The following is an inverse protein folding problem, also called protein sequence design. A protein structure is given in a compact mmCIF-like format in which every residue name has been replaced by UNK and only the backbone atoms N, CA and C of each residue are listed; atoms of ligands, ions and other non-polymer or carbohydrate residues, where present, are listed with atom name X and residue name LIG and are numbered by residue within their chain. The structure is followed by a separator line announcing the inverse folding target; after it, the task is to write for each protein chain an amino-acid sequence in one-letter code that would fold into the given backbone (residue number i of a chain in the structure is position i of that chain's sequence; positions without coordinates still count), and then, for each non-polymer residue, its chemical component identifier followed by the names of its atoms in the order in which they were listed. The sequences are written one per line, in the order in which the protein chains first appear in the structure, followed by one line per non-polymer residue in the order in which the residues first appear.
data_IF_017762041604
#
_entry.id   IF_017762041604
#
_cell.length_a   1.000
_cell.length_b   1.000
_cell.length_c   1.000
_cell.angle_alpha   90.00
_cell.angle_beta   90.00
_cell.angle_gamma   90.00
#
_symmetry.space_group_name_H-M   'P 1'
#
loop_
_entity.id
_entity.type
_entity.pdbx_description
1 polymer ?
#
# COMPACT_ATOMS: atom_id res chain seq x y z
N UNK A 1 -48.55 26.24 -29.38
CA UNK A 1 -47.44 25.33 -29.84
C UNK A 1 -45.95 25.49 -28.63
N UNK A 2 -45.66 26.83 -28.80
CA UNK A 2 -44.23 27.72 -28.79
C UNK A 2 -43.96 27.00 -26.78
N UNK A 3 -45.02 27.50 -26.06
CA UNK A 3 -44.50 27.00 -24.80
C UNK A 3 -44.05 25.82 -24.09
N UNK A 4 -45.00 24.33 -24.80
CA UNK A 4 -44.28 23.71 -24.64
C UNK A 4 -43.17 23.22 -24.42
N UNK A 5 -42.70 23.64 -25.75
CA UNK A 5 -41.02 23.60 -26.19
C UNK A 5 -39.92 23.86 -25.09
N UNK A 6 -40.57 25.17 -24.53
CA UNK A 6 -40.11 25.81 -22.88
C UNK A 6 -40.06 24.55 -21.79
N UNK A 7 -40.99 24.17 -21.48
CA UNK A 7 -41.19 23.16 -20.64
C UNK A 7 -40.16 22.07 -20.89
N UNK A 8 -39.97 21.25 -22.16
CA UNK A 8 -38.88 20.39 -22.15
C UNK A 8 -37.70 20.87 -22.50
N UNK A 9 -37.33 22.40 -22.71
CA UNK A 9 -36.35 22.60 -22.46
C UNK A 9 -35.61 22.84 -21.32
N UNK A 10 -36.54 23.07 -20.46
CA UNK A 10 -36.46 23.31 -18.65
C UNK A 10 -35.99 21.58 -17.84
N UNK A 11 -36.92 20.79 -18.42
CA UNK A 11 -36.76 19.24 -17.82
C UNK A 11 -34.80 18.91 -18.15
N UNK A 12 -34.62 19.60 -19.30
CA UNK A 12 -32.96 19.28 -20.06
C UNK A 12 -31.87 19.29 -18.90
N UNK A 13 -32.29 20.36 -17.99
CA UNK A 13 -31.47 20.76 -17.22
C UNK A 13 -31.38 20.78 -15.99
N UNK A 14 -32.66 20.24 -15.83
CA UNK A 14 -32.83 19.42 -14.32
C UNK A 14 -32.54 18.02 -14.16
N UNK A 15 -31.94 17.03 -15.69
CA UNK A 15 -31.47 15.92 -15.83
C UNK A 15 -30.10 15.62 -15.64
N UNK A 16 -29.22 16.71 -15.35
CA UNK A 16 -27.89 16.72 -15.12
C UNK A 16 -27.53 16.49 -13.80
N UNK A 17 -28.02 15.73 -13.03
CA UNK A 17 -27.39 15.44 -11.83
C UNK A 17 -26.18 14.94 -12.13
N UNK A 18 -25.21 15.09 -11.62
CA UNK A 18 -23.83 14.60 -11.39
C UNK A 18 -23.45 13.31 -10.51
N UNK A 19 -24.04 12.30 -10.73
CA UNK A 19 -23.76 11.18 -9.73
C UNK A 19 -22.14 10.89 -9.73
N UNK A 20 -21.37 11.35 -9.14
CA UNK A 20 -20.01 11.27 -8.75
C UNK A 20 -19.96 9.48 -9.07
N UNK A 21 -19.79 8.84 -10.18
CA UNK A 21 -19.50 7.31 -10.36
C UNK A 21 -18.08 7.10 -9.97
N UNK A 22 -18.11 6.47 -9.05
CA UNK A 22 -16.52 5.54 -8.26
C UNK A 22 -16.18 4.99 -10.07
N UNK A 23 -15.12 5.96 -9.92
CA UNK A 23 -13.80 5.97 -11.20
C UNK A 23 -12.75 4.60 -10.82
N UNK A 24 -12.21 4.45 -9.45
CA UNK A 24 -10.81 3.89 -9.14
C UNK A 24 -11.92 2.53 -8.09
N UNK A 25 -11.56 1.66 -8.04
CA UNK A 25 -11.52 0.62 -6.71
C UNK A 25 -10.31 0.02 -6.22
N UNK A 26 -10.57 0.13 -5.18
CA UNK A 26 -9.65 -0.26 -4.43
C UNK A 26 -9.21 -1.35 -3.44
N UNK A 27 -8.84 -2.36 -3.03
CA UNK A 27 -8.53 -3.68 -2.70
C UNK A 27 -7.60 -4.23 -1.78
N UNK A 28 -7.77 -4.10 -0.67
CA UNK A 28 -6.81 -5.18 0.11
C UNK A 28 -6.53 -6.64 -0.04
N UNK A 29 -5.61 -7.53 -0.35
CA UNK A 29 -6.10 -8.73 -1.05
C UNK A 29 -4.50 -9.53 0.27
N UNK A 30 -4.41 -11.11 0.31
CA UNK A 30 -4.28 -11.80 1.41
C UNK A 30 -2.98 -11.68 0.17
N UNK A 31 -1.33 -12.13 0.84
CA UNK A 31 -0.46 -12.38 0.24
C UNK A 31 0.35 -13.05 1.14
N UNK A 32 1.18 -14.05 0.47
CA UNK A 32 1.91 -15.15 0.87
C UNK A 32 3.45 -14.46 0.88
N UNK A 33 3.56 -13.27 1.03
CA UNK A 33 5.28 -13.07 0.96
C UNK A 33 5.62 -12.91 2.05
N UNK A 34 6.74 -13.04 2.71
CA UNK A 34 7.02 -13.39 4.20
C UNK A 34 7.17 -12.00 4.90
N UNK A 35 6.57 -11.78 6.12
CA UNK A 35 7.46 -10.67 7.18
C UNK A 35 8.23 -10.95 7.35
N UNK A 36 8.87 -9.76 7.17
CA UNK A 36 11.01 -9.71 7.43
C UNK A 36 10.92 -8.35 8.79
N UNK A 37 12.47 -8.83 9.46
CA UNK A 37 12.47 -8.24 10.05
C UNK A 37 13.74 -7.50 9.75
N UNK A 38 14.12 -6.28 10.67
CA UNK A 38 15.66 -5.51 10.04
C UNK A 38 16.11 -5.42 11.24
N UNK A 39 17.27 -5.59 11.25
CA UNK A 39 18.69 -5.53 12.35
C UNK A 39 19.14 -3.89 12.56
N UNK A 40 19.48 -3.27 13.13
CA UNK A 40 19.56 -2.41 13.37
C UNK A 40 21.69 -2.47 13.42
N UNK A 41 22.15 -2.07 12.70
CA UNK A 41 23.68 -2.37 12.62
C UNK A 41 24.40 -1.40 14.24
N UNK A 42 23.75 -0.29 13.95
CA UNK A 42 23.77 0.52 15.45
C UNK A 42 23.88 0.05 16.63
N UNK A 43 22.05 -0.63 16.58
CA UNK A 43 22.15 -1.28 17.97
C UNK A 43 22.43 -2.91 18.10
N UNK A 44 22.45 -3.45 16.95
CA UNK A 44 22.60 -4.74 16.74
C UNK A 44 21.21 -5.45 17.76
N UNK A 45 20.06 -4.85 17.00
CA UNK A 45 18.99 -5.23 17.16
C UNK A 45 18.19 -5.25 16.14
N UNK A 46 16.90 -5.99 15.97
CA UNK A 46 15.94 -5.88 15.37
C UNK A 46 14.72 -4.60 15.56
N UNK A 47 15.08 -3.84 14.82
CA UNK A 47 14.28 -2.06 15.51
C UNK A 47 13.10 -2.43 14.14
N UNK A 48 12.57 -2.68 13.31
CA UNK A 48 11.99 -2.76 12.50
C UNK A 48 11.38 -4.15 12.23
N UNK A 49 9.97 -4.26 11.92
CA UNK A 49 9.00 -5.64 11.30
C UNK A 49 8.50 -5.26 10.16
N UNK A 50 8.31 -5.58 8.76
CA UNK A 50 7.90 -5.06 7.84
C UNK A 50 6.78 -6.22 7.50
N UNK A 51 5.49 -6.07 7.40
CA UNK A 51 4.50 -6.68 7.47
C UNK A 51 3.88 -6.28 5.45
N UNK A 52 3.57 -7.59 4.90
CA UNK A 52 3.35 -7.63 3.48
C UNK A 52 1.90 -7.58 2.97
N UNK A 53 1.55 -6.82 2.18
CA UNK A 53 -0.23 -6.52 1.96
C UNK A 53 -0.20 -6.60 0.48
N UNK A 54 -0.77 -7.36 -0.36
CA UNK A 54 -1.22 -7.08 -1.84
C UNK A 54 -2.16 -6.04 -1.61
N UNK A 55 -2.03 -4.81 -2.84
CA UNK A 55 -3.05 -3.80 -3.00
C UNK A 55 -3.58 -3.79 -4.37
N UNK A 56 -4.76 -4.58 -4.70
CA UNK A 56 -5.13 -4.60 -6.15
C UNK A 56 -5.85 -3.06 -6.47
N UNK A 57 -5.62 -2.00 -7.33
CA UNK A 57 -6.16 -0.73 -7.75
C UNK A 57 -6.70 -0.92 -9.30
N UNK A 58 -8.10 -1.31 -9.33
CA UNK A 58 -8.62 -0.94 -10.65
C UNK A 58 -9.81 -0.38 -11.16
N UNK A 59 -9.17 0.35 -12.37
CA UNK A 59 -9.80 1.61 -12.85
C UNK A 59 -11.31 1.06 -14.24
N UNK A 60 -12.47 1.19 -13.07
CA UNK A 60 -13.10 0.96 -13.67
C UNK A 60 -14.12 2.03 -14.47
N UNK A 61 -13.07 3.05 -14.77
CA UNK A 61 -13.75 3.88 -15.92
C UNK A 61 -13.43 3.77 -17.40
N UNK A 62 -14.13 4.29 -18.57
CA UNK A 62 -13.38 4.15 -19.89
C UNK A 62 -12.16 5.31 -19.99
N UNK A 63 -11.40 6.00 -19.12
CA UNK A 63 -10.45 6.86 -20.03
C UNK A 63 -9.32 6.18 -18.41
N UNK A 64 -7.47 6.67 -19.04
CA UNK A 64 -6.72 6.09 -18.10
C UNK A 64 -6.88 6.97 -16.39
N UNK A 65 -6.63 6.24 -15.44
CA UNK A 65 -6.27 6.62 -14.25
C UNK A 65 -4.65 6.48 -13.96
N UNK A 66 -4.22 7.59 -12.95
CA UNK A 66 -2.83 7.90 -12.34
C UNK A 66 -2.89 8.13 -11.09
N UNK A 67 -1.65 7.44 -10.38
CA UNK A 67 -1.33 7.89 -9.06
C UNK A 67 -0.22 8.21 -8.97
N UNK A 68 0.62 9.24 -7.47
CA UNK A 68 1.71 9.28 -7.19
C UNK A 68 2.45 8.04 -6.24
N UNK A 69 1.37 8.19 -5.43
CA UNK A 69 2.15 7.70 -4.08
C UNK A 69 0.62 6.65 -3.37
N UNK A 70 0.50 5.91 -2.47
CA UNK A 70 0.50 5.64 -1.87
C UNK A 70 0.33 5.74 -0.23
N UNK A 71 -0.24 6.25 0.37
CA UNK A 71 -0.48 6.52 2.09
C UNK A 71 -0.69 5.23 2.73
N UNK A 72 -0.17 5.25 3.58
CA UNK A 72 -0.28 4.29 4.93
C UNK A 72 -0.52 5.33 5.98
N UNK A 73 -1.53 5.28 6.41
CA UNK A 73 -2.13 6.37 8.03
C UNK A 73 -1.75 5.47 8.53
N UNK A 74 -1.31 6.01 9.96
CA UNK A 74 -1.18 5.27 11.29
C UNK A 74 -2.24 6.01 11.80
N UNK A 75 -3.09 5.56 12.59
CA UNK A 75 -4.01 6.13 13.78
C UNK A 75 -3.92 7.21 14.89
N UNK A 76 -3.13 6.60 15.54
CA UNK A 76 -2.24 6.98 16.04
C UNK A 76 -0.71 8.41 16.17
N UNK A 77 -0.23 8.49 14.72
CA UNK A 77 0.82 9.22 14.00
C UNK A 77 0.57 10.45 13.71
N UNK A 78 0.53 11.43 13.94
CA UNK A 78 0.17 12.61 12.99
C UNK A 78 1.82 12.96 12.08
N UNK A 79 2.51 12.73 12.64
CA UNK A 79 3.46 13.35 11.89
C UNK A 79 4.17 12.14 11.11
N UNK A 80 4.64 12.36 9.69
CA UNK A 80 5.51 10.93 8.73
C UNK A 80 6.89 10.94 9.16
N UNK A 81 6.78 10.51 10.27
CA UNK A 81 8.47 9.55 10.61
C UNK A 81 8.45 8.73 9.47
N UNK A 82 9.28 9.22 8.23
CA UNK A 82 9.94 8.44 7.35
C UNK A 82 9.02 7.62 6.76
N UNK A 83 9.05 7.31 5.25
CA UNK A 83 8.90 6.21 4.69
C UNK A 83 8.18 4.92 4.90
N UNK A 84 7.20 5.12 5.80
CA UNK A 84 6.05 3.61 6.63
C UNK A 84 6.25 2.45 5.81
N UNK A 85 6.06 2.71 4.22
CA UNK A 85 5.93 2.10 2.61
C UNK A 85 7.07 2.04 1.96
N UNK A 86 7.44 0.28 1.78
CA UNK A 86 7.93 0.08 0.57
C UNK A 86 6.48 -0.35 -0.17
N UNK A 87 6.97 -0.26 -1.57
CA UNK A 87 5.99 -0.44 -2.69
C UNK A 87 6.58 -1.32 -3.88
N UNK A 88 6.50 -2.32 -4.25
CA UNK A 88 7.02 -3.71 -5.04
C UNK A 88 5.92 -4.06 -6.26
N UNK A 89 6.06 -4.45 -7.75
CA UNK A 89 4.97 -5.33 -8.14
C UNK A 89 6.23 -6.64 -8.15
N UNK A 90 4.85 -7.45 -8.04
CA UNK A 90 5.51 -8.81 -8.23
C UNK A 90 5.51 -9.55 -9.78
N UNK A 91 7.25 -10.01 -9.93
CA UNK A 91 7.15 -10.40 -11.47
C UNK A 91 7.26 -12.11 -11.16
N UNK A 92 6.68 -12.99 -11.31
CA UNK A 92 6.94 -14.63 -11.09
C UNK A 92 7.53 -14.50 -9.99
N UNK A 93 7.20 -14.04 -8.62
CA UNK A 93 7.48 -14.40 -7.42
C UNK A 93 8.47 -13.74 -6.81
N UNK A 94 9.32 -12.87 -7.74
CA UNK A 94 9.84 -11.62 -7.33
C UNK A 94 10.09 -10.44 -7.28
N UNK A 95 9.82 -10.06 -6.49
CA UNK A 95 9.46 -8.17 -6.22
C UNK A 95 10.62 -7.70 -6.39
N UNK A 96 10.03 -6.87 -7.53
CA UNK A 96 10.95 -5.58 -7.79
C UNK A 96 10.49 -4.29 -7.33
N UNK A 97 11.87 -3.33 -6.50
CA UNK A 97 11.32 -2.51 -6.05
C UNK A 97 10.61 -1.24 -6.98
N UNK A 98 9.28 -0.43 -6.75
CA UNK A 98 9.15 0.33 -7.36
C UNK A 98 8.98 1.55 -6.40
N UNK A 99 9.06 2.56 -7.13
CA UNK A 99 9.29 4.45 -6.58
C UNK A 99 7.63 4.63 -5.99
N UNK A 100 7.40 4.85 -4.81
CA UNK A 100 6.03 5.10 -4.39
C UNK A 100 5.69 7.14 -4.32
N UNK A 101 7.06 7.50 -5.18
CA UNK A 101 6.72 8.96 -5.42
C UNK A 101 6.44 9.01 -6.94
N UNK A 102 6.67 8.15 -7.92
CA UNK A 102 6.33 8.24 -9.13
C UNK A 102 5.20 8.00 -9.94
N UNK A 103 4.70 8.86 -10.73
CA UNK A 103 3.40 8.71 -11.35
C UNK A 103 3.49 7.07 -12.06
N UNK A 104 2.12 6.45 -11.44
CA UNK A 104 1.94 5.12 -12.19
C UNK A 104 0.41 5.35 -12.76
N UNK A 105 0.43 4.71 -14.22
CA UNK A 105 -0.76 4.57 -14.75
C UNK A 105 -1.62 3.24 -14.77
N UNK A 106 -2.85 3.26 -15.01
CA UNK A 106 -3.89 2.49 -15.12
C UNK A 106 -4.81 2.63 -16.15
N UNK A 107 -4.70 1.71 -16.96
CA UNK A 107 -5.19 1.33 -18.26
C UNK A 107 -6.74 1.23 -17.99
N UNK A 108 -7.47 2.00 -18.77
CA UNK A 108 -9.21 2.08 -18.67
C UNK A 108 -9.59 0.54 -18.67
N UNK A 109 -10.29 0.18 -17.86
CA UNK A 109 -10.87 -1.22 -17.06
C UNK A 109 -9.76 -2.26 -17.29
N UNK A 110 -8.54 -1.56 -16.46
CA UNK A 110 -7.61 -2.69 -16.00
C UNK A 110 -7.46 -2.34 -14.43
N UNK A 111 -6.81 -3.44 -13.92
CA UNK A 111 -6.14 -3.73 -12.86
C UNK A 111 -4.98 -3.97 -12.62
N UNK A 112 -4.29 -3.24 -11.66
CA UNK A 112 -3.04 -3.30 -11.10
C UNK A 112 -2.73 -3.85 -9.98
N UNK A 113 -1.84 -5.15 -9.58
CA UNK A 113 -1.54 -5.48 -8.31
C UNK A 113 -0.23 -4.85 -8.11
N UNK A 114 -0.08 -4.72 -6.44
CA UNK A 114 1.22 -4.11 -5.96
C UNK A 114 1.10 -4.24 -4.49
N UNK A 115 2.74 -5.11 -4.08
CA UNK A 115 3.10 -5.30 -2.50
C UNK A 115 3.65 -4.17 -2.07
N UNK A 116 2.54 -4.14 -1.27
CA UNK A 116 3.22 -2.90 -0.09
C UNK A 116 4.14 -3.70 1.24
N UNK A 117 5.23 -3.55 1.76
CA UNK A 117 5.28 -3.86 3.15
C UNK A 117 5.34 -2.59 3.84
N UNK A 118 4.34 -2.18 4.88
CA UNK A 118 4.23 -1.18 5.75
C UNK A 118 5.80 -1.81 6.94
N UNK A 119 6.17 -0.98 7.23
CA UNK A 119 7.05 -0.65 8.53
C UNK A 119 7.25 -0.15 9.35
N UNK A 120 7.16 -0.66 10.52
CA UNK A 120 7.01 -0.74 11.80
C UNK A 120 8.04 -1.02 12.75
N UNK A 121 8.33 0.19 13.37
CA UNK A 121 9.20 0.06 14.66
C UNK A 121 8.75 -0.76 15.55
N UNK A 122 9.83 -1.07 16.52
CA UNK A 122 9.80 -2.02 17.57
C UNK A 122 10.41 -0.98 18.84
N UNK A 123 9.79 -1.03 19.70
CA UNK A 123 10.12 -0.26 20.69
C UNK A 123 11.50 -1.12 21.63
N UNK A 124 11.92 -0.26 22.80
CA UNK A 124 13.06 -0.73 23.10
C UNK A 124 12.70 -1.67 24.79
N UNK A 125 11.46 -1.87 24.82
CA UNK A 125 10.64 -2.64 25.79
C UNK A 125 11.40 -4.28 26.15
N UNK A 126 11.95 -4.34 26.90
CA UNK A 126 12.53 -5.54 27.49
C UNK A 126 11.68 -7.00 26.92
N UNK A 127 10.38 -6.66 26.92
CA UNK A 127 9.25 -7.59 26.11
C UNK A 127 9.36 -7.96 24.76
N UNK A 128 9.61 -6.68 24.32
CA UNK A 128 9.94 -7.02 22.43
C UNK A 128 11.41 -7.52 22.32
N UNK A 129 12.34 -6.33 23.05
CA UNK A 129 13.88 -7.65 23.46
C UNK A 129 14.06 -8.90 23.26
N UNK A 130 12.85 -9.46 24.18
CA UNK A 130 12.90 -11.24 24.79
C UNK A 130 12.31 -11.74 23.63
N UNK A 131 11.27 -11.44 22.58
CA UNK A 131 10.41 -12.04 21.76
C UNK A 131 11.30 -12.07 20.49
N UNK A 132 12.36 -11.10 20.08
CA UNK A 132 13.36 -11.03 19.34
C UNK A 132 14.34 -11.52 18.93
N UNK A 133 14.83 -11.59 20.26
CA UNK A 133 16.45 -12.25 20.94
C UNK A 133 17.00 -13.96 20.10
N UNK A 134 16.00 -14.51 19.92
CA UNK A 134 16.51 -15.83 18.87
C UNK A 134 16.63 -15.19 17.22
N UNK A 135 15.84 -14.21 17.00
CA UNK A 135 16.17 -13.77 15.81
C UNK A 135 17.39 -12.68 15.39
N UNK A 136 17.57 -11.96 16.68
CA UNK A 136 18.56 -10.98 16.80
C UNK A 136 20.15 -12.15 16.69
N UNK A 137 20.16 -13.05 17.59
CA UNK A 137 21.29 -14.20 17.22
C UNK A 137 21.61 -15.04 15.93
N UNK A 138 20.53 -15.27 15.06
CA UNK A 138 20.42 -15.94 14.39
C UNK A 138 20.81 -14.13 13.12
N UNK A 139 20.54 -13.21 12.79
CA UNK A 139 20.70 -12.24 11.85
C UNK A 139 22.17 -11.89 12.24
N UNK A 140 22.98 -11.85 13.32
CA UNK A 140 24.32 -11.50 13.73
C UNK A 140 25.55 -12.65 13.58
N UNK A 141 24.66 -14.03 13.95
CA UNK A 141 25.56 -15.12 13.09
C UNK A 141 25.87 -15.81 11.15
N UNK A 142 24.65 -14.71 10.65
CA UNK A 142 24.74 -15.24 9.39
C UNK A 142 25.19 -14.14 8.80
N UNK A 143 25.81 -12.98 9.56
CA UNK A 143 26.20 -11.49 8.86
C UNK A 143 25.04 -10.89 8.03
N UNK A 144 24.09 -10.70 8.38
CA UNK A 144 22.64 -10.43 7.62
C UNK A 144 21.70 -8.85 8.17
N UNK A 145 20.96 -8.21 7.42
CA UNK A 145 20.61 -7.28 7.96
C UNK A 145 18.73 -7.65 8.08
N UNK A 146 18.88 -8.62 7.28
CA UNK A 146 17.25 -9.21 7.24
C UNK A 146 16.84 -10.00 7.28
N UNK A 147 15.78 -10.44 8.03
CA UNK A 147 15.30 -11.89 8.51
C UNK A 147 13.75 -12.39 7.94
N UNK A 148 13.76 -13.05 7.26
CA UNK A 148 12.55 -14.03 7.20
C UNK A 148 11.77 -14.46 8.56
N UNK A 149 10.90 -14.13 9.45
CA UNK A 149 10.38 -14.31 10.48
C UNK A 149 8.80 -14.78 10.52
N UNK A 150 7.86 -15.01 9.40
CA UNK A 150 7.00 -15.64 9.55
C UNK A 150 5.84 -15.25 8.19
N UNK A 151 4.67 -15.25 7.83
CA UNK A 151 3.88 -15.18 7.15
C UNK A 151 2.40 -14.77 7.89
N UNK A 152 1.87 -13.54 7.22
CA UNK A 152 0.22 -13.07 7.32
C UNK A 152 -0.59 -13.41 6.35
N UNK A 153 -1.31 -14.48 6.81
CA UNK A 153 -2.61 -14.66 6.08
C UNK A 153 -3.78 -14.02 6.42
#
# INVERSE_FOLDING_TARGET
MSNYLKIIFLFLFIACGKIKKETVKIALQETNFPVYAILSNDTNRIVRVCFPKEIKIENISSSEKSFIKINYKYNSISTPIGNFIKLYKNKNEVLEKISNNKKKNILSKKAEKYILYTVHYIDESTFFTNQFQSYNEKLLAEHKDTLHIGTVS
#
